data_IF_181724711983
#
_entry.id   IF_181724711983
#
_cell.length_a   1.000
_cell.length_b   1.000
_cell.length_c   1.000
_cell.angle_alpha   90.00
_cell.angle_beta   90.00
_cell.angle_gamma   90.00
#
_symmetry.space_group_name_H-M   'P 1'
#
loop_
_entity.id
_entity.type
_entity.pdbx_description
1 polymer ?
#
# COMPACT_ATOMS: atom_id res chain seq x y z
N UNK A 1 -42.59 -19.44 -64.33
CA UNK A 1 -42.24 -18.88 -65.27
C UNK A 1 -41.36 -17.67 -63.99
N UNK A 2 -40.30 -16.89 -64.47
CA UNK A 2 -39.02 -17.29 -64.93
C UNK A 2 -38.10 -16.35 -63.93
N UNK A 3 -36.69 -17.37 -63.82
CA UNK A 3 -35.72 -16.85 -63.34
C UNK A 3 -34.84 -16.01 -64.64
N UNK A 4 -34.16 -14.79 -64.18
CA UNK A 4 -33.05 -14.90 -64.26
C UNK A 4 -31.88 -14.13 -63.36
N UNK A 5 -30.75 -14.00 -63.88
CA UNK A 5 -29.27 -14.81 -63.58
C UNK A 5 -28.40 -14.06 -62.32
N UNK A 6 -27.16 -14.65 -62.30
CA UNK A 6 -25.95 -14.14 -61.55
C UNK A 6 -25.39 -13.21 -62.14
N UNK A 7 -24.84 -12.68 -60.92
CA UNK A 7 -23.71 -12.04 -61.48
C UNK A 7 -22.99 -11.94 -59.96
N UNK A 8 -21.45 -12.88 -60.26
CA UNK A 8 -20.49 -12.04 -59.56
C UNK A 8 -19.96 -11.23 -60.32
N UNK A 9 -19.14 -10.36 -59.35
CA UNK A 9 -17.62 -10.35 -59.50
C UNK A 9 -17.20 -9.98 -58.21
N UNK A 10 -15.61 -10.60 -58.02
CA UNK A 10 -14.48 -10.53 -57.70
C UNK A 10 -14.04 -9.75 -56.64
N UNK A 11 -13.14 -10.80 -56.27
CA UNK A 11 -12.36 -10.53 -54.91
C UNK A 11 -11.55 -9.62 -55.26
N UNK A 12 -11.48 -8.73 -54.07
CA UNK A 12 -10.52 -7.87 -53.44
C UNK A 12 -9.45 -8.45 -52.34
N UNK A 13 -8.24 -8.62 -51.80
CA UNK A 13 -7.94 -8.98 -51.15
C UNK A 13 -7.75 -7.61 -50.02
N UNK A 14 -8.14 -7.48 -48.60
CA UNK A 14 -8.23 -7.33 -47.58
C UNK A 14 -7.25 -7.24 -47.08
N UNK A 15 -5.71 -6.43 -46.75
CA UNK A 15 -5.26 -6.78 -46.07
C UNK A 15 -5.24 -6.77 -44.55
N UNK A 16 -4.41 -7.53 -43.67
CA UNK A 16 -4.71 -7.97 -42.32
C UNK A 16 -4.33 -6.53 -41.67
N UNK A 17 -5.26 -6.31 -41.11
CA UNK A 17 -4.94 -4.77 -40.10
C UNK A 17 -4.50 -5.83 -38.51
N UNK A 18 -3.38 -5.55 -38.42
CA UNK A 18 -2.15 -5.55 -37.38
C UNK A 18 -2.61 -4.20 -36.11
N UNK A 19 -2.85 -5.37 -35.24
CA UNK A 19 -3.53 -4.30 -33.89
C UNK A 19 -2.32 -3.35 -33.73
N UNK A 20 -2.24 -2.09 -34.30
CA UNK A 20 -1.54 -0.89 -33.43
C UNK A 20 -0.98 -0.71 -31.90
N UNK A 21 0.15 -0.93 -31.95
CA UNK A 21 0.78 -0.65 -30.80
C UNK A 21 0.68 0.63 -30.42
N UNK A 22 -0.10 0.91 -29.35
CA UNK A 22 -0.33 2.26 -28.96
C UNK A 22 1.17 2.71 -27.90
N UNK A 23 2.06 3.16 -28.44
CA UNK A 23 3.41 3.74 -27.76
C UNK A 23 2.83 4.66 -27.03
N UNK A 24 2.14 4.89 -25.67
CA UNK A 24 1.57 6.23 -24.74
C UNK A 24 2.90 6.45 -23.97
N UNK A 25 4.27 6.78 -24.53
CA UNK A 25 5.33 6.89 -23.40
C UNK A 25 6.06 8.30 -24.27
N UNK A 26 5.25 9.27 -23.79
CA UNK A 26 5.79 10.57 -24.31
C UNK A 26 4.97 11.85 -23.64
N UNK A 27 6.23 12.37 -22.83
CA UNK A 27 5.87 13.64 -22.35
C UNK A 27 5.20 13.93 -20.64
N UNK A 28 5.88 13.27 -19.58
CA UNK A 28 6.64 13.95 -18.98
C UNK A 28 7.87 14.42 -18.41
N UNK A 29 7.87 15.50 -19.16
CA UNK A 29 8.72 16.44 -19.27
C UNK A 29 8.85 17.53 -17.96
N UNK A 30 7.94 16.94 -16.70
CA UNK A 30 8.00 17.81 -15.41
C UNK A 30 9.51 17.96 -15.12
N UNK A 31 10.11 19.86 -14.72
CA UNK A 31 10.85 19.83 -14.32
C UNK A 31 11.57 19.06 -13.41
N UNK A 32 12.24 17.67 -13.38
CA UNK A 32 13.09 17.87 -12.25
C UNK A 32 14.35 18.33 -11.60
N UNK A 33 13.66 19.14 -10.41
CA UNK A 33 14.79 19.80 -9.34
C UNK A 33 15.74 18.73 -9.30
N UNK A 34 16.93 19.28 -9.70
CA UNK A 34 18.16 18.28 -9.28
C UNK A 34 18.14 18.07 -7.99
N UNK A 35 18.41 17.21 -7.42
CA UNK A 35 18.57 16.53 -6.30
C UNK A 35 19.83 17.29 -5.38
N UNK A 36 19.62 17.45 -4.06
CA UNK A 36 20.46 18.56 -3.43
C UNK A 36 21.88 18.49 -3.48
N UNK A 37 22.68 19.32 -3.95
CA UNK A 37 23.70 19.45 -4.03
C UNK A 37 24.41 19.06 -2.64
N UNK A 38 24.60 18.14 -1.48
CA UNK A 38 25.22 17.43 -0.61
C UNK A 38 26.55 16.97 -1.06
N UNK A 39 27.21 17.16 -0.50
CA UNK A 39 28.75 16.37 -0.42
C UNK A 39 28.92 15.09 -0.87
N UNK A 40 29.24 15.36 -2.77
CA UNK A 40 29.73 14.19 -3.53
C UNK A 40 29.23 12.89 -3.33
N UNK A 41 28.46 12.55 -2.69
CA UNK A 41 27.62 11.28 -2.51
C UNK A 41 26.74 10.69 -4.03
N UNK A 42 27.15 9.40 -4.35
CA UNK A 42 25.65 9.47 -5.33
C UNK A 42 24.71 8.92 -4.06
N UNK A 43 23.59 9.43 -4.86
CA UNK A 43 22.44 9.03 -4.98
C UNK A 43 22.11 7.69 -4.98
N UNK A 44 21.13 7.28 -4.05
CA UNK A 44 20.08 6.09 -3.95
C UNK A 44 19.05 6.07 -4.24
N UNK A 45 18.26 5.34 -5.17
CA UNK A 45 16.61 4.98 -4.90
C UNK A 45 16.04 3.46 -5.02
N UNK A 46 15.75 3.04 -3.75
CA UNK A 46 15.42 1.57 -3.53
C UNK A 46 13.66 1.42 -3.27
N UNK A 47 13.32 0.43 -4.42
CA UNK A 47 11.55 -0.21 -3.88
C UNK A 47 11.58 -0.69 -3.04
N UNK A 48 11.04 -0.88 -2.11
CA UNK A 48 11.32 -1.54 -0.55
C UNK A 48 9.48 -2.09 -0.53
N UNK A 49 9.20 -3.49 -0.63
CA UNK A 49 7.91 -4.16 -0.65
C UNK A 49 8.33 -4.67 0.69
N UNK A 50 6.87 -4.08 1.52
CA UNK A 50 6.38 -4.67 2.90
C UNK A 50 5.79 -6.09 3.36
N UNK A 51 5.72 -6.98 3.12
CA UNK A 51 5.45 -8.57 3.30
C UNK A 51 5.26 -8.92 4.55
N UNK A 52 3.82 -9.39 4.19
CA UNK A 52 3.71 -10.58 5.97
C UNK A 52 2.25 -10.87 5.86
N UNK A 53 1.75 -11.49 6.87
CA UNK A 53 0.20 -11.68 7.66
C UNK A 53 -0.59 -10.58 7.82
N UNK A 54 -1.78 -10.54 7.14
CA UNK A 54 -2.59 -9.17 8.17
C UNK A 54 -2.45 -8.87 9.51
N UNK A 55 -2.13 -7.49 9.71
CA UNK A 55 -1.88 -7.04 11.09
C UNK A 55 -0.47 -7.32 11.48
N UNK A 56 0.30 -7.67 10.84
CA UNK A 56 1.87 -7.40 11.48
C UNK A 56 2.18 -6.30 11.12
N UNK A 57 1.64 -5.42 10.72
CA UNK A 57 1.82 -3.76 11.02
C UNK A 57 2.56 -3.23 9.97
N UNK A 58 2.48 -3.72 8.88
CA UNK A 58 2.90 -3.30 7.42
C UNK A 58 2.67 -1.57 7.64
N UNK A 59 1.43 -1.61 7.29
CA UNK A 59 0.90 0.09 7.20
C UNK A 59 1.47 1.13 8.48
N UNK A 60 1.48 0.85 9.47
CA UNK A 60 2.43 1.10 10.68
C UNK A 60 3.64 1.59 10.55
N UNK A 61 4.03 0.57 9.87
CA UNK A 61 5.71 0.77 9.82
C UNK A 61 5.79 1.56 8.26
N UNK A 62 5.22 1.84 7.18
CA UNK A 62 5.10 2.43 6.41
C UNK A 62 5.16 3.84 6.98
N UNK A 63 3.55 4.49 7.84
CA UNK A 63 3.82 5.45 7.80
C UNK A 63 4.94 6.04 8.83
N UNK A 64 5.54 4.82 9.45
CA UNK A 64 6.63 5.19 10.81
C UNK A 64 7.89 5.88 10.06
N UNK A 65 8.12 4.84 8.96
CA UNK A 65 9.60 5.32 8.08
C UNK A 65 9.30 6.50 7.23
N UNK A 66 8.05 6.78 6.95
CA UNK A 66 7.76 8.09 6.02
C UNK A 66 7.59 9.40 6.76
N UNK A 67 7.63 9.11 8.22
CA UNK A 67 7.21 10.61 9.27
C UNK A 67 5.99 10.94 9.26
N UNK A 68 4.96 10.39 8.55
CA UNK A 68 3.36 10.83 8.22
C UNK A 68 2.73 9.50 7.69
N UNK A 69 1.26 9.93 7.59
CA UNK A 69 0.09 8.96 7.52
C UNK A 69 0.14 9.02 5.84
N UNK A 70 0.42 8.02 5.17
CA UNK A 70 0.32 7.70 4.26
C UNK A 70 -0.54 6.49 3.56
N UNK A 71 -1.09 5.83 4.35
CA UNK A 71 -1.98 4.59 4.81
C UNK A 71 -2.44 4.63 5.44
N UNK A 72 -3.69 4.01 5.28
CA UNK A 72 -4.61 3.65 6.78
C UNK A 72 -3.95 2.62 7.70
N UNK A 73 -4.56 2.24 8.74
CA UNK A 73 -4.22 1.67 9.60
C UNK A 73 -5.28 1.25 10.61
N UNK A 74 -5.84 -0.34 10.75
CA UNK A 74 -6.62 -0.81 11.31
C UNK A 74 -6.40 -1.95 12.24
N UNK A 75 -7.54 -2.36 13.37
CA UNK A 75 -7.12 -3.66 13.98
C UNK A 75 -7.81 -4.47 13.10
N UNK A 76 -8.76 -4.17 12.38
CA UNK A 76 -8.92 -5.38 11.01
C UNK A 76 -8.45 -5.82 10.06
N UNK A 77 -8.74 -7.10 9.81
CA UNK A 77 -7.61 -7.59 8.63
C UNK A 77 -8.19 -6.79 7.71
N UNK A 78 -7.23 -7.43 6.53
CA UNK A 78 -7.67 -6.82 4.98
C UNK A 78 -7.53 -5.06 4.71
N UNK A 79 -6.67 -4.40 5.71
CA UNK A 79 -6.93 -2.90 5.86
C UNK A 79 -6.71 -2.23 4.31
N UNK A 80 -5.15 -2.40 3.90
CA UNK A 80 -4.77 -2.37 2.62
C UNK A 80 -5.07 -3.50 1.53
N UNK A 81 -5.89 -2.72 0.86
CA UNK A 81 -6.82 -3.86 -0.70
C UNK A 81 -6.17 -3.12 -2.02
N UNK A 82 -5.45 -1.93 -2.05
CA UNK A 82 -4.22 -1.83 -3.04
C UNK A 82 -3.02 -1.39 -2.50
N UNK A 83 -2.36 -0.77 -3.71
CA UNK A 83 -0.44 -0.85 -2.89
C UNK A 83 -0.86 0.58 -2.74
N UNK A 84 -0.28 0.86 -1.86
CA UNK A 84 -0.12 1.98 -1.50
C UNK A 84 1.92 2.31 -1.97
N UNK A 85 2.25 3.63 -2.31
CA UNK A 85 3.56 3.77 -2.19
C UNK A 85 4.21 5.14 -1.28
N UNK A 86 4.69 4.76 -0.10
CA UNK A 86 5.13 5.78 0.65
C UNK A 86 6.23 5.89 -0.01
N UNK A 87 6.87 7.89 0.46
CA UNK A 87 8.58 7.83 -0.01
C UNK A 87 9.12 7.86 1.20
N UNK A 88 10.16 8.04 1.65
CA UNK A 88 10.97 8.20 2.64
C UNK A 88 12.29 8.89 2.04
N UNK A 89 12.74 9.68 2.82
CA UNK A 89 14.21 10.03 2.57
C UNK A 89 14.83 10.40 3.51
N UNK A 90 16.38 9.24 3.45
CA UNK A 90 17.09 9.10 4.55
C UNK A 90 18.87 9.04 4.13
N UNK A 91 19.50 10.77 3.77
CA UNK A 91 20.43 11.29 3.19
C UNK A 91 20.17 11.28 1.74
N UNK A 92 20.83 10.62 1.49
CA UNK A 92 21.40 10.69 -0.20
C UNK A 92 20.36 9.60 -0.93
N UNK A 93 19.40 9.19 0.04
CA UNK A 93 18.50 7.80 -0.07
C UNK A 93 17.16 8.23 -0.47
N UNK A 94 16.40 7.61 -1.32
CA UNK A 94 14.89 7.88 -1.12
C UNK A 94 14.71 6.44 -1.52
N UNK A 95 13.52 5.85 -0.38
CA UNK A 95 13.21 4.71 -0.09
C UNK A 95 11.70 4.50 -0.51
N UNK A 96 11.37 4.20 -1.27
CA UNK A 96 9.82 4.22 -1.96
C UNK A 96 9.37 2.63 -1.14
N UNK A 97 8.43 2.65 -0.55
CA UNK A 97 7.88 2.15 0.73
C UNK A 97 6.71 0.78 -0.06
N UNK A 98 6.55 0.29 -0.32
CA UNK A 98 5.29 -0.60 -1.32
C UNK A 98 4.61 -1.12 0.00
N UNK A 99 3.47 -0.38 0.61
CA UNK A 99 2.45 -0.93 1.60
C UNK A 99 1.63 -1.80 0.64
N UNK A 100 2.14 -3.37 1.07
CA UNK A 100 1.27 -4.25 0.42
C UNK A 100 0.38 -5.12 1.06
N UNK A 101 -1.26 -5.65 0.58
CA UNK A 101 -1.80 -6.23 1.09
C UNK A 101 -1.50 -7.11 1.89
N UNK A 102 -2.05 -7.73 2.99
CA UNK A 102 -1.78 -8.89 3.71
C UNK A 102 -2.04 -10.36 3.03
N UNK A 103 -0.71 -11.37 3.38
CA UNK A 103 -0.60 -12.27 2.68
C UNK A 103 -1.78 -13.39 3.40
N UNK A 104 -2.36 -14.19 3.02
CA UNK A 104 -3.21 -15.08 4.17
C UNK A 104 -3.71 -16.13 3.16
N UNK A 105 -3.87 -17.06 3.44
CA UNK A 105 -5.12 -18.38 3.00
C UNK A 105 -6.09 -17.63 1.95
N UNK A 106 -6.45 -17.69 0.55
CA UNK A 106 -7.53 -16.57 0.00
C UNK A 106 -8.44 -17.33 -0.51
N UNK A 107 -9.60 -16.91 0.18
CA UNK A 107 -11.07 -17.83 0.10
C UNK A 107 -12.01 -17.50 -1.34
N UNK A 108 -11.55 -15.70 -1.31
CA UNK A 108 -12.96 -15.23 -2.47
C UNK A 108 -11.58 -14.92 -3.84
N UNK A 109 -12.27 -14.29 -4.84
CA UNK A 109 -11.34 -13.72 -5.96
C UNK A 109 -11.05 -13.09 -5.34
N UNK A 110 -11.33 -11.58 -4.97
CA UNK A 110 -10.45 -10.32 -3.91
C UNK A 110 -9.16 -10.99 -3.14
N UNK A 111 -9.52 -11.92 -2.91
CA UNK A 111 -8.24 -12.47 -1.76
C UNK A 111 -6.92 -12.48 -2.55
N UNK A 112 -7.22 -13.30 -3.14
CA UNK A 112 -6.38 -14.32 -4.60
C UNK A 112 -5.51 -12.84 -5.46
N UNK A 113 -6.82 -12.13 -5.44
CA UNK A 113 -6.19 -10.46 -6.49
C UNK A 113 -4.72 -10.09 -5.44
N UNK A 114 -5.43 -9.81 -4.08
CA UNK A 114 -4.59 -9.18 -3.14
C UNK A 114 -3.45 -9.86 -3.12
N UNK A 115 -3.30 -11.45 -2.79
CA UNK A 115 -2.14 -12.34 -2.58
C UNK A 115 -1.56 -12.39 -3.75
N UNK A 116 -1.51 -12.21 -5.35
CA UNK A 116 -0.98 -11.64 -6.44
C UNK A 116 -0.46 -10.91 -6.53
N UNK A 117 -0.75 -9.90 -6.05
CA UNK A 117 -0.30 -8.38 -6.21
C UNK A 117 0.97 -8.41 -5.08
N UNK A 118 0.50 -8.79 -4.03
CA UNK A 118 1.72 -8.70 -2.60
C UNK A 118 2.68 -9.28 -3.40
N UNK A 119 2.46 -10.50 -4.05
CA UNK A 119 4.21 -11.45 -4.34
C UNK A 119 4.33 -10.60 -5.41
N UNK A 120 3.75 -10.23 -6.44
CA UNK A 120 3.84 -9.58 -7.53
C UNK A 120 5.27 -8.44 -7.14
N UNK A 121 4.97 -7.66 -5.95
CA UNK A 121 5.44 -6.27 -5.35
C UNK A 121 6.72 -6.99 -4.86
N UNK A 122 7.05 -7.86 -4.10
CA UNK A 122 7.93 -8.37 -3.93
C UNK A 122 9.41 -9.20 -5.11
N UNK A 123 8.56 -9.43 -6.06
CA UNK A 123 9.16 -9.59 -6.85
C UNK A 123 10.05 -8.70 -8.07
N UNK A 124 9.17 -7.36 -7.99
CA UNK A 124 9.34 -6.02 -8.82
C UNK A 124 10.43 -5.24 -7.89
N UNK A 125 10.22 -5.23 -6.53
CA UNK A 125 11.17 -4.68 -5.52
C UNK A 125 12.33 -5.10 -5.57
N UNK A 126 13.24 -4.14 -4.72
CA UNK A 126 14.62 -3.96 -4.61
C UNK A 126 15.07 -4.68 -3.77
N UNK A 127 14.45 -4.51 -2.49
CA UNK A 127 14.92 -5.21 -1.24
C UNK A 127 13.23 -5.73 -0.88
N UNK A 128 13.11 -6.77 -0.04
CA UNK A 128 11.97 -7.08 0.97
C UNK A 128 12.16 -7.47 2.01
N UNK A 129 11.11 -6.70 2.22
CA UNK A 129 11.20 -6.65 4.34
C UNK A 129 9.71 -7.55 4.49
N UNK A 130 9.68 -9.02 5.23
CA UNK A 130 9.07 -9.72 5.76
C UNK A 130 8.55 -9.13 7.57
N UNK A 131 7.79 -9.00 7.41
CA UNK A 131 7.13 -8.50 8.50
C UNK A 131 6.79 -10.00 8.98
N UNK A 132 7.14 -9.58 10.55
CA UNK A 132 6.17 -10.88 11.67
C UNK A 132 5.94 -9.94 12.58
N UNK A 133 4.60 -10.47 13.29
CA UNK A 133 3.96 -9.83 14.32
C UNK A 133 4.37 -11.03 15.72
N UNK A 134 5.34 -10.31 16.65
CA UNK A 134 6.40 -11.08 17.04
C UNK A 134 5.65 -11.33 18.29
N UNK A 135 4.42 -10.94 18.70
CA UNK A 135 3.59 -11.45 20.00
C UNK A 135 3.21 -12.23 19.58
N UNK A 136 2.37 -12.97 17.98
CA UNK A 136 2.00 -14.26 17.56
C UNK A 136 2.86 -14.82 17.57
N UNK A 137 3.83 -14.56 16.84
CA UNK A 137 5.39 -15.33 16.56
C UNK A 137 4.90 -15.77 15.02
N UNK A 138 5.12 -17.03 14.89
CA UNK A 138 5.11 -18.23 13.35
C UNK A 138 3.64 -19.01 13.39
N UNK A 139 2.86 -18.26 12.76
CA UNK A 139 1.45 -18.64 12.85
C UNK A 139 1.40 -19.37 11.17
N UNK A 140 0.15 -20.39 11.09
CA UNK A 140 0.22 -21.03 9.91
C UNK A 140 0.42 -20.07 8.65
N UNK A 141 0.05 -18.59 8.34
CA UNK A 141 -0.10 -17.37 7.73
C UNK A 141 1.44 -17.52 7.31
N UNK A 142 1.90 -17.13 8.52
CA UNK A 142 3.98 -16.75 8.51
C UNK A 142 4.69 -18.14 7.92
N UNK A 143 4.02 -18.98 8.57
CA UNK A 143 4.62 -20.61 7.82
C UNK A 143 4.58 -20.51 6.10
N UNK A 144 3.58 -20.51 5.92
CA UNK A 144 2.80 -19.91 4.50
C UNK A 144 3.61 -19.06 3.76
N UNK A 145 4.06 -18.19 3.86
CA UNK A 145 4.78 -16.75 3.96
C UNK A 145 6.34 -17.15 3.81
N UNK A 146 7.11 -18.28 4.54
CA UNK A 146 8.56 -18.12 4.76
C UNK A 146 8.12 -19.40 3.66
N UNK A 147 7.74 -20.40 3.41
CA UNK A 147 8.07 -21.56 2.30
C UNK A 147 7.97 -20.71 1.18
N UNK A 148 7.42 -19.69 1.19
CA UNK A 148 7.00 -19.35 -0.59
C UNK A 148 8.57 -17.96 -0.83
N UNK A 149 9.08 -17.67 -0.07
CA UNK A 149 9.85 -16.81 0.47
C UNK A 149 11.29 -17.14 -0.31
N UNK A 150 11.71 -18.44 -0.48
CA UNK A 150 12.43 -18.73 -0.78
C UNK A 150 12.47 -18.84 -2.73
N UNK A 151 11.47 -18.75 -3.14
CA UNK A 151 11.43 -18.07 -4.37
C UNK A 151 11.91 -16.92 -4.75
N UNK A 152 11.88 -15.74 -3.84
CA UNK A 152 12.15 -14.67 -4.25
C UNK A 152 14.08 -14.19 -4.16
N UNK A 153 14.28 -13.54 -5.24
CA UNK A 153 15.43 -13.90 -4.96
C UNK A 153 16.44 -12.22 -4.56
N UNK A 154 15.40 -11.11 -4.16
CA UNK A 154 16.04 -10.09 -3.73
C UNK A 154 16.20 -10.28 -2.36
N UNK A 155 17.29 -9.12 -1.96
CA UNK A 155 17.34 -9.44 -0.83
C UNK A 155 16.33 -9.08 0.47
N UNK A 156 16.74 -9.75 1.82
CA UNK A 156 15.26 -10.27 2.29
C UNK A 156 16.12 -9.80 3.45
N UNK A 157 14.48 -9.10 3.73
CA UNK A 157 14.95 -8.51 5.53
C UNK A 157 14.27 -9.09 6.40
N UNK A 158 14.05 -9.64 7.63
CA UNK A 158 13.28 -9.86 8.63
C UNK A 158 12.64 -8.82 9.58
N UNK A 159 11.42 -8.55 10.03
CA UNK A 159 11.27 -7.54 11.20
C UNK A 159 10.67 -8.57 11.84
N UNK A 160 10.73 -8.46 13.52
CA UNK A 160 10.19 -8.54 14.18
C UNK A 160 9.40 -7.23 15.10
N UNK A 161 7.94 -7.40 14.52
CA UNK A 161 7.34 -5.85 15.33
C UNK A 161 6.70 -6.69 16.46
N UNK A 162 6.02 -5.18 16.68
CA UNK A 162 5.50 -4.90 18.18
C UNK A 162 6.46 -5.30 19.49
N UNK A 163 7.53 -5.43 19.59
CA UNK A 163 8.52 -5.71 20.36
C UNK A 163 8.03 -4.57 21.79
N UNK A 164 7.43 -4.09 21.63
CA UNK A 164 6.98 -2.96 22.63
C UNK A 164 5.97 -3.89 23.49
N UNK A 165 4.98 -5.13 23.41
CA UNK A 165 4.51 -5.77 24.21
C UNK A 165 5.22 -7.35 23.92
N UNK A 166 6.33 -7.47 23.77
CA UNK A 166 6.85 -9.06 24.00
C UNK A 166 8.24 -8.87 25.01
N UNK A 167 8.46 -10.26 25.69
CA UNK A 167 9.49 -9.79 26.29
C UNK A 167 10.50 -10.38 25.62
N UNK A 168 11.88 -9.50 26.17
CA UNK A 168 13.39 -10.07 25.29
C UNK A 168 13.59 -11.74 24.81
N UNK A 169 13.65 -11.64 25.83
CA UNK A 169 14.04 -13.77 25.78
C UNK A 169 13.37 -14.33 24.60
N UNK A 170 11.81 -13.70 24.70
CA UNK A 170 11.21 -14.95 22.92
C UNK A 170 11.33 -13.91 21.78
N UNK A 171 11.75 -12.85 22.17
CA UNK A 171 12.14 -12.78 20.78
C UNK A 171 13.38 -13.14 20.15
N UNK A 172 14.20 -13.30 20.87
CA UNK A 172 15.77 -13.74 20.85
C UNK A 172 15.35 -15.15 20.15
N UNK A 173 14.10 -16.29 20.47
CA UNK A 173 14.39 -17.60 20.54
C UNK A 173 13.51 -17.23 18.72
N UNK A 174 12.47 -16.35 19.32
CA UNK A 174 11.77 -16.19 17.60
C UNK A 174 12.78 -15.73 16.70
N UNK A 175 13.38 -14.86 16.59
CA UNK A 175 14.81 -14.80 15.58
C UNK A 175 15.45 -15.36 15.41
N UNK A 176 16.03 -16.80 16.07
CA UNK A 176 16.97 -17.54 16.42
C UNK A 176 16.03 -18.95 15.10
N UNK A 177 15.04 -19.10 15.59
CA UNK A 177 14.27 -20.20 14.82
C UNK A 177 13.82 -19.44 13.45
N UNK A 178 13.72 -18.33 13.34
CA UNK A 178 13.22 -17.85 11.77
C UNK A 178 14.57 -17.70 10.69
N UNK A 179 15.70 -17.16 11.78
CA UNK A 179 17.05 -17.02 11.00
C UNK A 179 17.75 -18.91 10.23
N UNK A 180 16.93 -19.59 11.25
CA UNK A 180 17.33 -21.01 10.97
C UNK A 180 16.41 -21.56 9.97
N UNK A 181 14.95 -20.88 9.90
CA UNK A 181 13.92 -21.89 8.46
C UNK A 181 14.42 -21.03 6.73
N UNK A 182 14.68 -19.61 7.20
CA UNK A 182 15.21 -18.87 6.05
C UNK A 182 16.63 -17.85 5.99
N UNK A 183 17.19 -17.62 4.68
CA UNK A 183 17.94 -16.81 5.07
C UNK A 183 17.56 -15.35 4.88
N UNK A 184 18.12 -14.17 5.65
CA UNK A 184 18.04 -13.10 5.93
C UNK A 184 19.06 -12.05 5.61
N UNK A 185 19.47 -11.12 4.95
CA UNK A 185 20.43 -10.20 4.61
C UNK A 185 20.56 -9.35 5.93
N UNK A 186 19.30 -8.67 6.74
CA UNK A 186 19.70 -8.71 7.94
C UNK A 186 18.14 -8.89 8.97
N UNK A 187 18.40 -8.89 10.26
CA UNK A 187 17.35 -9.08 11.51
C UNK A 187 17.12 -7.91 11.85
N UNK A 188 15.75 -6.94 12.19
CA UNK A 188 15.67 -6.12 12.87
C UNK A 188 14.70 -6.62 13.75
N UNK A 189 14.41 -6.39 15.21
CA UNK A 189 13.64 -5.83 16.20
C UNK A 189 12.92 -4.38 16.52
N UNK A 190 11.70 -4.15 16.14
CA UNK A 190 10.98 -2.69 16.26
C UNK A 190 9.74 -2.78 17.13
N UNK A 191 9.38 -1.75 17.01
CA UNK A 191 7.91 -1.50 17.10
C UNK A 191 7.50 -0.36 16.90
N UNK A 192 6.90 -0.46 15.51
CA UNK A 192 6.06 0.38 14.56
C UNK A 192 5.39 1.60 14.89
N UNK A 193 4.58 1.12 16.05
CA UNK A 193 3.92 1.62 17.20
C UNK A 193 4.28 2.72 17.91
N UNK A 194 5.68 2.33 17.94
CA UNK A 194 6.57 3.11 19.21
C UNK A 194 7.41 4.19 18.55
N UNK A 195 8.03 3.71 17.32
CA UNK A 195 8.92 3.97 16.74
C UNK A 195 10.67 3.62 16.83
N UNK A 196 10.03 2.68 18.14
CA UNK A 196 11.72 2.51 18.59
C UNK A 196 12.42 1.23 17.54
N UNK A 197 13.80 1.01 17.44
CA UNK A 197 14.27 0.05 16.39
C UNK A 197 13.86 1.13 14.67
N UNK A 198 12.71 1.49 14.60
CA UNK A 198 12.59 2.32 13.46
C UNK A 198 13.81 2.97 12.13
N UNK A 199 14.53 3.73 13.02
CA UNK A 199 15.14 4.63 12.53
C UNK A 199 16.50 3.51 11.80
N UNK A 200 16.88 2.52 12.54
CA UNK A 200 17.56 1.52 12.65
C UNK A 200 17.57 0.70 11.14
N UNK A 201 16.16 0.42 11.20
CA UNK A 201 16.05 -0.63 9.56
C UNK A 201 15.82 1.07 8.78
N UNK A 202 15.26 2.15 8.74
CA UNK A 202 15.54 3.30 7.82
C UNK A 202 17.05 3.26 7.01
N UNK A 203 17.91 3.22 8.18
CA UNK A 203 19.62 3.60 8.11
C UNK A 203 19.76 2.70 6.96
N UNK A 204 19.62 1.11 7.40
CA UNK A 204 19.69 -0.03 6.64
C UNK A 204 19.45 -0.19 4.92
N UNK A 205 17.91 -0.08 4.89
CA UNK A 205 17.54 -0.15 3.97
C UNK A 205 17.79 1.17 2.57
N UNK A 206 18.24 2.53 3.23
CA UNK A 206 19.29 3.65 2.24
C UNK A 206 20.88 3.41 2.31
N UNK A 207 21.07 2.52 3.08
CA UNK A 207 22.58 1.83 2.38
C UNK A 207 22.84 0.87 1.61
N UNK A 208 21.57 0.01 2.00
CA UNK A 208 21.44 -1.38 0.79
C UNK A 208 20.38 -1.13 -0.58
N UNK A 209 19.97 0.43 -0.51
CA UNK A 209 19.07 0.66 -2.00
C UNK A 209 20.30 0.68 -2.98
N UNK A 210 19.67 0.44 -4.39
CA UNK A 210 20.74 0.94 -5.29
C UNK A 210 21.19 2.31 -5.73
N UNK A 211 22.48 2.30 -5.79
CA UNK A 211 23.09 3.51 -6.95
C UNK A 211 21.96 4.27 -7.75
N UNK A 212 21.17 5.24 -7.84
CA UNK A 212 20.75 5.86 -9.08
C UNK A 212 19.87 7.28 -8.45
N UNK A 213 19.28 8.01 -9.40
CA UNK A 213 18.46 9.53 -9.45
C UNK A 213 17.11 9.07 -8.14
N UNK A 214 17.16 9.59 -7.72
CA UNK A 214 15.55 9.80 -7.00
C UNK A 214 14.26 9.42 -8.10
N UNK A 215 13.05 9.19 -8.20
CA UNK A 215 12.32 9.01 -8.72
C UNK A 215 10.79 10.05 -8.57
N UNK A 216 10.85 10.48 -7.54
CA UNK A 216 10.16 11.19 -6.54
C UNK A 216 10.28 12.47 -6.30
N UNK A 217 9.63 13.70 -6.23
CA UNK A 217 10.37 15.06 -5.66
C UNK A 217 10.36 14.76 -4.15
N UNK A 218 11.54 15.73 -3.70
CA UNK A 218 11.85 15.28 -2.44
C UNK A 218 10.81 15.71 -1.41
N UNK A 219 10.03 16.41 -2.10
CA UNK A 219 8.81 16.62 -0.76
C UNK A 219 7.33 16.04 -1.06
N UNK A 220 7.78 15.12 -2.00
CA UNK A 220 6.70 13.95 -2.03
C UNK A 220 6.78 13.30 -1.41
N UNK A 221 5.21 12.93 -0.72
CA UNK A 221 5.32 11.46 0.51
C UNK A 221 5.28 10.25 0.34
N UNK A 222 4.05 10.34 -0.74
CA UNK A 222 2.99 9.21 -1.68
C UNK A 222 2.68 9.74 -2.87
N UNK A 223 2.78 8.76 -3.94
CA UNK A 223 2.25 8.47 -4.82
C UNK A 223 0.64 8.57 -5.07
N UNK A 224 0.22 8.54 -3.68
CA UNK A 224 -1.62 8.48 -4.26
C UNK A 224 -2.25 9.38 -4.44
N UNK A 225 -2.79 9.79 -4.68
CA UNK A 225 -3.58 11.34 -4.97
C UNK A 225 -4.51 11.72 -3.70
N UNK A 226 -4.73 13.00 -3.31
CA UNK A 226 -4.99 13.32 -2.02
C UNK A 226 -6.36 12.70 -1.95
N UNK A 227 -7.08 12.57 -3.19
CA UNK A 227 -8.30 12.20 -3.09
C UNK A 227 -8.45 10.85 -2.64
N UNK A 228 -8.04 10.09 -3.52
CA UNK A 228 -7.44 8.53 -2.52
C UNK A 228 -7.44 8.12 -1.14
N UNK A 229 -6.61 9.44 -0.85
CA UNK A 229 -6.19 8.84 0.66
C UNK A 229 -7.40 9.51 1.47
N UNK A 230 -7.94 10.78 1.36
CA UNK A 230 -9.30 11.28 1.91
C UNK A 230 -9.91 10.08 1.92
N UNK A 231 -10.47 9.29 1.10
CA UNK A 231 -11.95 8.16 0.63
C UNK A 231 -11.24 7.12 1.45
N UNK A 232 -9.94 6.88 1.80
CA UNK A 232 -8.97 5.65 2.59
C UNK A 232 -9.38 5.89 4.20
N UNK A 233 -9.64 7.31 4.21
CA UNK A 233 -9.31 7.90 5.66
C UNK A 233 -10.84 7.78 6.18
N UNK A 234 -11.56 7.92 5.39
CA UNK A 234 -12.92 7.66 5.50
C UNK A 234 -13.25 6.21 5.61
N UNK A 235 -12.75 5.64 4.90
CA UNK A 235 -12.76 4.14 4.66
C UNK A 235 -12.18 3.64 6.24
N UNK A 236 -11.38 4.05 7.16
CA UNK A 236 -11.00 3.47 8.43
C UNK A 236 -11.54 4.00 9.27
N UNK A 237 -12.43 5.36 9.33
CA UNK A 237 -13.27 5.65 10.16
C UNK A 237 -14.32 4.90 10.35
N UNK A 238 -14.91 4.36 8.98
CA UNK A 238 -16.04 3.21 9.08
C UNK A 238 -15.97 2.04 9.45
N UNK A 239 -14.24 1.30 9.12
CA UNK A 239 -13.62 0.33 9.70
C UNK A 239 -13.76 0.12 11.36
N UNK A 240 -13.49 1.48 11.61
CA UNK A 240 -13.26 1.50 13.33
C UNK A 240 -14.32 1.68 13.65
N UNK A 241 -15.41 2.00 13.22
CA UNK A 241 -17.08 1.98 14.17
C UNK A 241 -17.73 1.19 13.80
N UNK A 242 -17.72 0.13 12.57
CA UNK A 242 -18.64 -0.81 12.18
C UNK A 242 -17.99 -2.20 12.40
N UNK A 243 -18.77 -2.92 12.32
CA UNK A 243 -18.65 -4.53 13.65
C UNK A 243 -19.14 -5.69 12.24
N UNK A 244 -18.53 -7.29 12.77
CA UNK A 244 -18.70 -7.82 11.74
C UNK A 244 -18.31 -7.72 10.37
N UNK A 245 -19.11 -8.30 9.24
CA UNK A 245 -18.76 -8.63 7.93
C UNK A 245 -18.91 -7.11 6.97
N UNK A 246 -19.62 -6.38 7.66
CA UNK A 246 -20.24 -4.79 7.48
C UNK A 246 -18.66 -4.18 6.25
N UNK A 247 -17.63 -4.07 7.34
CA UNK A 247 -16.29 -3.11 6.86
C UNK A 247 -15.78 -3.13 5.57
N UNK A 248 -16.01 -4.87 5.42
CA UNK A 248 -15.13 -5.66 3.94
C UNK A 248 -16.32 -5.71 2.94
N UNK A 249 -17.41 -4.94 3.13
CA UNK A 249 -18.54 -5.16 2.06
C UNK A 249 -18.67 -3.55 1.99
N UNK A 250 -17.77 -2.79 2.25
CA UNK A 250 -17.88 -1.10 2.11
C UNK A 250 -16.92 -0.69 1.59
N UNK A 251 -16.98 0.51 0.67
CA UNK A 251 -16.07 0.95 -0.03
C UNK A 251 -16.63 2.70 0.21
N UNK A 252 -15.35 3.50 0.02
CA UNK A 252 -15.69 5.03 -0.17
C UNK A 252 -14.66 5.44 -1.40
N UNK A 253 -15.89 5.96 -1.98
CA UNK A 253 -15.30 7.27 -2.91
C UNK A 253 -15.41 8.93 -2.56
N UNK A 254 -14.35 9.41 -3.17
CA UNK A 254 -14.03 10.84 -3.22
C UNK A 254 -14.86 11.60 -4.39
N UNK A 255 -16.02 11.68 -4.59
CA UNK A 255 -16.74 12.19 -5.84
C UNK A 255 -16.03 13.67 -6.21
N UNK A 256 -16.00 14.42 -4.84
CA UNK A 256 -15.57 15.93 -5.18
C UNK A 256 -14.26 16.18 -4.71
N UNK A 257 -13.36 16.85 -5.25
CA UNK A 257 -12.42 17.70 -4.02
C UNK A 257 -12.52 18.91 -4.86
N UNK A 258 -12.45 20.00 -4.36
CA UNK A 258 -12.71 21.69 -4.74
C UNK A 258 -12.25 22.25 -3.63
N UNK A 259 -10.85 22.77 -3.84
CA UNK A 259 -10.06 24.04 -3.16
C UNK A 259 -11.20 25.47 -3.27
N UNK A 260 -11.20 25.81 -2.52
CA UNK A 260 -11.85 27.17 -2.04
C UNK A 260 -10.75 28.56 -1.76
N UNK A 261 -11.38 29.46 -2.04
CA UNK A 261 -10.89 31.02 -2.11
C UNK A 261 -10.49 31.42 -0.98
N UNK A 262 -10.89 30.61 0.12
CA UNK A 262 -10.07 30.95 1.53
C UNK A 262 -9.11 29.87 2.27
N UNK A 263 -8.82 29.06 0.94
CA UNK A 263 -8.16 27.84 1.88
C UNK A 263 -8.43 27.02 1.91
N UNK A 264 -10.05 26.29 1.96
CA UNK A 264 -10.14 25.75 2.71
C UNK A 264 -11.16 24.24 1.37
N UNK A 265 -11.03 23.03 1.89
CA UNK A 265 -11.59 22.31 0.96
C UNK A 265 -12.96 21.75 0.99
N UNK A 266 -13.59 21.52 -0.16
CA UNK A 266 -14.92 20.84 -0.38
C UNK A 266 -14.61 19.24 -0.43
N UNK A 267 -15.11 18.98 -0.17
CA UNK A 267 -14.99 16.90 -0.49
C UNK A 267 -16.29 16.51 -0.17
N UNK A 268 -16.57 16.08 -1.56
CA UNK A 268 -17.99 14.89 -1.42
C UNK A 268 -17.61 13.46 -1.11
N UNK A 269 -17.74 12.80 -0.30
CA UNK A 269 -17.90 10.93 -0.56
C UNK A 269 -18.69 10.69 -0.85
N UNK A 270 -18.78 9.39 -1.57
CA UNK A 270 -20.05 8.42 -1.29
C UNK A 270 -19.32 7.27 -0.80
N UNK A 271 -20.22 6.57 0.18
CA UNK A 271 -20.00 5.22 0.65
C UNK A 271 -21.04 3.91 -0.07
N UNK A 272 -20.16 3.12 -0.98
CA UNK A 272 -20.99 2.29 -0.93
C UNK A 272 -21.25 0.93 0.11
N UNK A 273 -22.13 0.36 -0.26
CA UNK A 273 -22.83 -0.93 0.48
C UNK A 273 -23.38 -1.89 -0.39
N UNK A 274 -23.35 -3.41 -0.24
CA UNK A 274 -23.60 -4.09 -0.61
C UNK A 274 -25.40 -4.02 -0.69
N UNK A 275 -25.71 -3.94 0.46
CA UNK A 275 -27.23 -4.20 0.83
C UNK A 275 -27.47 -2.95 1.65
N UNK A 276 -29.19 -2.89 1.33
CA UNK A 276 -29.96 -1.87 2.14
C UNK A 276 -29.88 -2.01 3.54
N UNK A 277 -30.16 -3.10 4.24
CA UNK A 277 -29.54 -3.23 5.38
C UNK A 277 -28.80 -2.79 5.79
N UNK A 278 -27.56 -2.85 5.41
CA UNK A 278 -26.16 -2.03 5.95
C UNK A 278 -25.89 -0.84 5.63
N UNK A 279 -26.72 -0.53 4.71
CA UNK A 279 -26.94 1.49 4.64
C UNK A 279 -27.73 1.85 5.41
N UNK A 280 -28.77 1.60 6.13
CA UNK A 280 -29.19 1.42 7.67
C UNK A 280 -28.23 1.79 8.66
N UNK A 281 -27.53 0.70 8.92
CA UNK A 281 -26.34 0.34 9.99
C UNK A 281 -25.20 1.38 9.82
N UNK A 282 -25.00 2.03 8.39
CA UNK A 282 -23.70 2.45 7.99
C UNK A 282 -24.12 4.51 8.69
N UNK A 283 -25.74 4.49 8.19
CA UNK A 283 -26.37 5.81 8.65
C UNK A 283 -26.86 5.95 9.97
N UNK A 284 -27.19 4.89 10.81
CA UNK A 284 -27.44 5.12 12.30
C UNK A 284 -28.70 5.17 12.90
N UNK A 285 -28.85 5.40 13.66
CA UNK A 285 -30.35 6.18 14.22
C UNK A 285 -30.21 7.60 13.89
N UNK A 286 -31.00 8.19 13.23
CA UNK A 286 -31.21 9.66 12.69
C UNK A 286 -30.10 10.13 12.34
N UNK A 287 -29.04 9.43 11.31
CA UNK A 287 -28.17 9.86 10.59
C UNK A 287 -27.04 9.93 12.37
N UNK A 288 -26.58 9.85 12.88
CA UNK A 288 -25.93 9.37 14.14
C UNK A 288 -24.29 8.92 13.35
N UNK A 289 -24.28 7.62 13.03
CA UNK A 289 -23.27 7.39 13.04
C UNK A 289 -22.43 7.54 11.52
N UNK A 290 -23.07 8.01 10.52
CA UNK A 290 -22.46 8.59 9.42
C UNK A 290 -21.94 9.68 9.71
N UNK A 291 -22.61 11.05 10.57
CA UNK A 291 -22.14 12.29 11.08
C UNK A 291 -21.06 11.79 11.90
N UNK A 292 -20.98 10.92 12.93
CA UNK A 292 -19.63 10.53 13.46
C UNK A 292 -18.42 10.25 12.64
N UNK A 293 -18.58 9.72 11.58
CA UNK A 293 -17.65 9.16 10.42
C UNK A 293 -17.18 10.44 10.02
N UNK A 294 -17.89 11.04 9.56
CA UNK A 294 -17.85 12.25 8.60
C UNK A 294 -17.05 13.47 9.67
N UNK A 295 -17.61 13.84 10.74
CA UNK A 295 -16.61 14.48 11.74
C UNK A 295 -15.21 13.97 11.75
N UNK A 296 -15.14 12.91 12.04
CA UNK A 296 -13.62 12.18 12.43
C UNK A 296 -12.96 12.37 11.32
N UNK A 297 -13.23 12.10 9.94
CA UNK A 297 -12.69 12.13 9.06
C UNK A 297 -12.61 13.33 8.34
N UNK A 298 -13.05 14.08 8.52
CA UNK A 298 -12.79 15.71 8.33
C UNK A 298 -11.84 15.87 9.45
N UNK A 299 -11.75 15.88 10.50
CA UNK A 299 -11.03 16.29 11.51
C UNK A 299 -8.92 15.85 11.06
N UNK A 300 -9.35 14.80 10.75
CA UNK A 300 -7.75 13.98 10.26
C UNK A 300 -7.38 14.38 8.87
N UNK A 301 -8.35 14.65 7.93
CA UNK A 301 -8.33 15.04 6.46
C UNK A 301 -7.49 16.68 6.73
N UNK A 302 -8.38 17.08 7.41
CA UNK A 302 -7.63 18.66 7.32
C UNK A 302 -6.26 19.02 8.32
N UNK A 303 -5.87 18.01 9.44
CA UNK A 303 -4.96 18.07 9.74
C UNK A 303 -3.57 17.13 8.77
N UNK A 304 -4.09 16.43 7.84
CA UNK A 304 -2.87 16.29 6.89
C UNK A 304 -3.13 17.20 5.57
N UNK A 305 -3.48 17.72 5.43
CA UNK A 305 -3.70 18.73 4.33
C UNK A 305 -3.41 20.18 4.66
N UNK A 306 -3.12 20.66 6.05
CA UNK A 306 -3.12 21.95 6.64
C UNK A 306 -4.05 22.77 6.46
N UNK A 307 -5.60 22.26 5.54
CA UNK A 307 -6.69 22.84 5.68
C UNK A 307 -8.07 23.04 6.40
N UNK A 308 -8.49 23.88 6.50
CA UNK A 308 -9.58 23.78 7.67
C UNK A 308 -10.53 22.71 6.84
#
# INVERSE_FOLDING_TARGET
MGKPPSRHPEERGGEADKPRRTTALSSFEGDLRSPPQGDGGQTRCGFIALIGAPNAGKSTLTNALVGSKVTIVSRKVQTTRALVRGIAIAGAAQLVLIDTPGIFAPRRRLDRAMVTTAWGSAHDADIVVLLIDANKGVDEEADAILAKLGEVRQPKVLVLNKIDIVDKPALLTLAQKLNAEATFDATFMLSAATGSGVEDLKRWLAEHSPAGPWHYPEDQISDAPMRSLAAEITREKLFNRLHQELPYQATVETDVWKELRDGSARIEQTIYVERESQRKIVLGKSGATIKAIGAEARKEIAALTEQA
#
